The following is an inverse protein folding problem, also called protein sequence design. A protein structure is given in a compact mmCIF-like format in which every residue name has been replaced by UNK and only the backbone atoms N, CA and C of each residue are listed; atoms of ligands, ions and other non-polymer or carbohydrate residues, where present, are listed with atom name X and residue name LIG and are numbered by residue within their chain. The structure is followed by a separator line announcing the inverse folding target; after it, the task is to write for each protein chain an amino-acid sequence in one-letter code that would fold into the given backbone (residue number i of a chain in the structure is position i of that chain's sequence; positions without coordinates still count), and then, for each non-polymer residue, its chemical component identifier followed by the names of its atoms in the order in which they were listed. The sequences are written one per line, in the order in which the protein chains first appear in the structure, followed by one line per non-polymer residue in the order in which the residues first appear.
data_IF_857192404186
#
_entry.id   IF_857192404186
#
_cell.length_a   1.000
_cell.length_b   1.000
_cell.length_c   1.000
_cell.angle_alpha   90.00
_cell.angle_beta   90.00
_cell.angle_gamma   90.00
#
_symmetry.space_group_name_H-M   'P 1'
#
loop_
_entity.id
_entity.type
_entity.pdbx_description
1 polymer ?
#
# COMPACT_ATOMS: atom_id res chain seq x y z
N UNK A 1 25.02 -2.36 -24.32
CA UNK A 1 24.39 -3.26 -24.02
C UNK A 1 24.20 -4.41 -23.06
N UNK A 2 26.16 -4.11 -22.23
CA UNK A 2 26.42 -4.36 -21.05
C UNK A 2 25.81 -4.00 -20.01
N UNK A 3 25.97 -2.44 -19.81
CA UNK A 3 25.58 -1.65 -18.73
C UNK A 3 23.99 -1.69 -18.10
N UNK A 4 23.17 -2.36 -19.27
CA UNK A 4 21.77 -2.94 -19.26
C UNK A 4 21.60 -3.98 -18.41
N UNK A 5 22.30 -4.65 -18.33
CA UNK A 5 22.52 -6.16 -18.21
C UNK A 5 23.52 -6.20 -16.31
N UNK A 6 23.86 -5.30 -16.72
CA UNK A 6 24.05 -5.16 -14.76
C UNK A 6 23.57 -4.49 -13.93
N UNK A 7 23.50 -3.73 -14.40
CA UNK A 7 21.38 -2.78 -13.95
C UNK A 7 20.66 -3.88 -13.26
N UNK A 8 20.76 -4.49 -14.24
CA UNK A 8 19.77 -5.76 -13.93
C UNK A 8 19.70 -6.55 -12.64
N UNK A 9 20.99 -7.35 -12.94
CA UNK A 9 21.46 -8.20 -11.90
C UNK A 9 21.68 -7.62 -10.60
N UNK A 10 21.67 -6.35 -10.38
CA UNK A 10 21.54 -4.92 -9.68
C UNK A 10 20.73 -4.77 -8.44
N UNK A 11 19.75 -4.93 -9.59
CA UNK A 11 18.29 -4.45 -9.49
C UNK A 11 17.46 -5.75 -8.56
N UNK A 12 18.00 -7.29 -8.89
CA UNK A 12 17.44 -8.25 -8.92
C UNK A 12 17.39 -8.63 -7.51
N UNK A 13 19.10 -8.89 -7.04
CA UNK A 13 19.74 -8.91 -5.69
C UNK A 13 19.33 -8.29 -4.61
N UNK A 14 18.97 -6.83 -4.62
CA UNK A 14 18.56 -5.83 -4.31
C UNK A 14 16.64 -6.11 -3.63
N UNK A 15 15.82 -6.80 -4.91
CA UNK A 15 14.38 -7.21 -4.38
C UNK A 15 14.91 -8.51 -3.74
N UNK A 16 15.66 -9.78 -4.02
CA UNK A 16 15.64 -10.74 -3.05
C UNK A 16 15.97 -10.36 -1.83
N UNK A 17 17.34 -9.37 -1.90
CA UNK A 17 17.46 -9.00 -0.20
C UNK A 17 16.09 -8.55 0.34
N UNK A 18 15.47 -7.71 -0.19
CA UNK A 18 14.31 -6.93 0.33
C UNK A 18 13.57 -8.51 0.47
N UNK A 19 13.14 -9.32 -0.03
CA UNK A 19 12.32 -10.44 0.13
C UNK A 19 12.88 -11.14 1.50
N UNK A 20 13.95 -11.28 1.64
CA UNK A 20 14.81 -11.96 2.47
C UNK A 20 14.47 -11.36 3.67
N UNK A 21 14.88 -10.01 3.80
CA UNK A 21 14.59 -8.84 5.10
C UNK A 21 12.98 -9.07 5.29
N UNK A 22 12.19 -9.26 4.74
CA UNK A 22 10.19 -9.42 4.79
C UNK A 22 10.60 -10.44 4.97
N UNK A 23 11.14 -11.69 4.90
CA UNK A 23 10.97 -13.01 5.33
C UNK A 23 11.59 -12.77 7.09
N UNK A 24 12.45 -12.48 7.20
CA UNK A 24 12.96 -12.64 8.99
C UNK A 24 12.20 -11.42 9.41
N UNK A 25 11.75 -10.27 9.29
CA UNK A 25 10.64 -9.61 9.48
C UNK A 25 9.27 -10.08 10.14
N UNK A 26 8.75 -11.16 8.58
CA UNK A 26 7.51 -11.96 9.28
C UNK A 26 7.63 -13.30 10.23
N UNK A 27 9.20 -13.44 10.20
CA UNK A 27 9.38 -14.30 10.82
C UNK A 27 9.31 -14.49 12.36
N UNK A 28 9.87 -12.83 12.92
CA UNK A 28 9.86 -12.34 13.74
C UNK A 28 8.53 -12.13 14.29
N UNK A 29 7.41 -11.21 13.59
CA UNK A 29 6.35 -11.19 13.52
C UNK A 29 5.54 -12.07 14.09
N UNK A 30 5.59 -13.29 13.36
CA UNK A 30 4.64 -14.39 13.55
C UNK A 30 4.96 -14.91 14.70
N UNK A 31 6.03 -15.22 15.15
CA UNK A 31 6.45 -15.43 16.61
C UNK A 31 5.99 -15.03 17.81
N UNK A 32 5.83 -13.69 17.86
CA UNK A 32 5.84 -12.78 18.46
C UNK A 32 4.19 -12.33 18.73
N UNK A 33 3.55 -12.34 17.73
CA UNK A 33 1.93 -12.39 17.29
C UNK A 33 1.05 -13.85 17.96
N UNK A 34 1.62 -14.88 17.03
CA UNK A 34 1.20 -15.64 16.85
C UNK A 34 1.45 -17.23 18.65
N UNK A 35 2.48 -17.00 19.07
CA UNK A 35 2.86 -17.70 20.07
C UNK A 35 2.12 -16.82 21.41
N UNK A 36 1.38 -17.04 22.63
CA UNK A 36 0.56 -16.40 23.55
C UNK A 36 1.56 -16.59 24.63
N UNK A 37 2.79 -17.18 24.36
CA UNK A 37 4.07 -16.73 25.64
C UNK A 37 5.12 -16.40 25.31
N UNK A 38 5.31 -15.85 24.20
CA UNK A 38 6.12 -15.10 23.51
C UNK A 38 5.70 -13.66 23.74
N UNK A 39 3.97 -13.67 22.77
CA UNK A 39 3.55 -12.18 23.01
C UNK A 39 3.60 -11.90 24.28
N UNK A 40 3.10 -12.59 25.74
CA UNK A 40 2.84 -12.31 27.26
C UNK A 40 4.51 -12.05 27.40
N UNK A 41 5.35 -12.06 26.87
CA UNK A 41 6.59 -11.51 27.13
C UNK A 41 7.37 -10.21 26.01
N UNK A 42 6.30 -10.17 25.36
CA UNK A 42 6.88 -8.84 24.28
C UNK A 42 7.09 -7.51 25.06
N UNK A 43 7.83 -7.20 24.95
CA UNK A 43 8.21 -5.67 25.81
C UNK A 43 7.23 -4.71 25.41
N UNK A 44 6.44 -4.88 24.01
CA UNK A 44 5.43 -4.27 23.60
C UNK A 44 3.92 -4.48 22.95
N UNK A 45 4.10 -5.61 24.44
CA UNK A 45 2.51 -5.69 23.80
C UNK A 45 1.48 -5.29 23.77
N UNK A 46 1.49 -4.18 24.98
CA UNK A 46 0.07 -3.50 25.14
C UNK A 46 0.44 -1.97 24.74
N UNK A 47 1.03 -1.86 23.84
CA UNK A 47 1.59 -0.66 23.47
C UNK A 47 0.49 -0.36 22.31
N UNK A 48 -0.04 0.88 21.75
CA UNK A 48 -0.78 1.32 20.58
C UNK A 48 -0.44 1.30 19.67
N UNK A 49 0.93 0.99 19.19
CA UNK A 49 1.41 0.59 18.08
C UNK A 49 0.77 -0.45 17.31
N UNK A 50 0.09 -1.74 17.65
CA UNK A 50 -0.39 -2.95 17.63
C UNK A 50 -0.59 -3.17 16.20
N UNK A 51 -1.63 -1.76 15.80
CA UNK A 51 -1.71 -1.65 14.23
C UNK A 51 -1.35 -1.44 13.65
N UNK A 52 -0.11 -1.20 13.90
CA UNK A 52 1.06 -0.63 12.51
C UNK A 52 1.74 -2.27 11.97
N UNK A 53 1.70 -3.01 13.53
CA UNK A 53 2.25 -4.34 13.36
C UNK A 53 1.20 -5.16 12.85
N UNK A 54 -0.14 -5.42 12.84
CA UNK A 54 -1.27 -5.75 12.93
C UNK A 54 -1.56 -5.48 10.82
N UNK A 55 -1.12 -4.37 10.52
CA UNK A 55 -1.07 -3.86 8.91
C UNK A 55 0.04 -4.17 8.54
N UNK A 56 1.66 -4.22 9.23
CA UNK A 56 2.24 -5.17 8.84
C UNK A 56 2.14 -6.51 8.44
N UNK A 57 1.78 -7.24 9.44
CA UNK A 57 1.63 -8.93 9.07
C UNK A 57 0.36 -9.16 8.36
N UNK A 58 -0.05 -8.32 7.86
CA UNK A 58 -0.78 -8.50 7.06
C UNK A 58 0.19 -8.27 5.08
N UNK A 59 0.54 -6.71 5.37
CA UNK A 59 0.47 -6.13 4.22
C UNK A 59 2.29 -6.64 3.50
N UNK A 60 3.28 -6.88 4.14
CA UNK A 60 4.59 -7.19 3.88
C UNK A 60 4.22 -8.83 3.32
N UNK A 61 3.69 -9.78 3.81
CA UNK A 61 3.13 -11.26 3.10
C UNK A 61 2.86 -10.69 1.35
N UNK A 62 1.85 -10.00 1.67
CA UNK A 62 0.77 -9.90 0.64
C UNK A 62 2.19 -9.13 -0.56
N UNK A 63 2.69 -8.18 -0.15
CA UNK A 63 3.63 -7.60 -0.96
C UNK A 63 5.01 -8.64 -1.30
N UNK A 64 5.33 -9.23 -0.66
CA UNK A 64 6.01 -10.16 -1.03
C UNK A 64 5.61 -11.12 -2.14
N UNK A 65 4.35 -11.90 -1.99
CA UNK A 65 3.80 -12.63 -3.02
C UNK A 65 3.44 -11.83 -4.39
N UNK A 66 3.32 -10.64 -4.09
CA UNK A 66 2.95 -9.79 -5.11
C UNK A 66 4.19 -9.65 -5.91
N UNK A 67 5.11 -9.15 -5.37
CA UNK A 67 6.83 -9.33 -5.82
C UNK A 67 7.40 -10.71 -6.55
N UNK A 68 7.19 -11.87 -5.57
CA UNK A 68 7.43 -12.97 -5.94
C UNK A 68 6.48 -13.31 -7.13
N UNK A 69 5.53 -13.57 -7.32
CA UNK A 69 4.55 -13.59 -8.64
C UNK A 69 5.61 -12.95 -9.93
N UNK A 70 6.06 -11.50 -9.65
CA UNK A 70 6.30 -11.09 -10.48
C UNK A 70 8.13 -11.35 -10.98
N UNK A 71 8.58 -11.86 -9.79
CA UNK A 71 10.06 -12.56 -10.25
C UNK A 71 9.72 -13.90 -11.28
N UNK A 72 8.70 -14.72 -11.03
CA UNK A 72 7.98 -15.97 -11.73
C UNK A 72 7.35 -15.48 -12.77
N UNK A 73 6.82 -14.25 -13.22
CA UNK A 73 6.95 -13.87 -14.35
C UNK A 73 8.37 -13.21 -14.90
N UNK A 74 9.21 -13.59 -14.81
CA UNK A 74 10.31 -13.04 -15.36
C UNK A 74 10.60 -12.64 -17.20
N UNK A 75 10.37 -13.88 -18.04
CA UNK A 75 10.05 -13.61 -19.00
C UNK A 75 9.00 -12.98 -19.67
N UNK A 76 8.56 -11.77 -19.11
CA UNK A 76 6.90 -11.38 -19.54
C UNK A 76 7.44 -10.47 -20.02
N UNK A 77 7.11 -9.53 -21.02
CA UNK A 77 7.29 -8.35 -22.02
C UNK A 77 7.14 -7.19 -20.39
N UNK A 78 8.10 -6.56 -20.61
CA UNK A 78 8.26 -5.65 -19.44
C UNK A 78 9.51 -4.66 -19.07
N UNK A 79 10.46 -4.47 -19.85
CA UNK A 79 11.48 -3.88 -19.29
C UNK A 79 12.16 -3.07 -18.71
N UNK A 80 12.66 -2.21 -18.97
CA UNK A 80 13.00 -1.00 -17.47
C UNK A 80 11.71 -0.79 -16.61
N UNK A 81 10.40 -0.62 -16.94
CA UNK A 81 9.34 -0.10 -16.42
C UNK A 81 9.21 -1.41 -14.96
N UNK A 82 9.60 -2.78 -15.26
CA UNK A 82 9.02 -3.59 -14.51
C UNK A 82 10.18 -3.92 -13.49
N UNK A 83 11.65 -3.62 -13.81
CA UNK A 83 12.43 -3.16 -12.75
C UNK A 83 12.09 -2.35 -11.81
N UNK A 84 11.54 -0.89 -12.25
CA UNK A 84 11.33 0.14 -11.54
C UNK A 84 10.14 0.26 -10.34
N UNK A 85 9.02 -0.83 -10.94
CA UNK A 85 7.71 -1.13 -10.30
C UNK A 85 8.46 -2.14 -9.60
N UNK A 86 9.12 -3.01 -9.65
CA UNK A 86 9.74 -3.94 -8.75
C UNK A 86 10.44 -3.61 -7.45
N UNK A 87 11.32 -2.54 -7.64
CA UNK A 87 12.34 -2.15 -6.62
C UNK A 87 11.23 -0.91 -6.22
N UNK A 88 10.37 -0.37 -6.69
CA UNK A 88 9.57 0.64 -5.90
C UNK A 88 8.32 -0.24 -4.81
N UNK A 89 7.88 -1.36 -5.61
CA UNK A 89 7.07 -2.49 -4.33
C UNK A 89 8.03 -2.99 -3.41
N UNK A 90 9.18 -3.01 -3.84
CA UNK A 90 10.15 -3.75 -2.32
C UNK A 90 10.58 -2.21 -1.64
N UNK A 91 10.72 -1.20 -2.19
CA UNK A 91 10.53 -0.06 -1.04
C UNK A 91 9.62 0.17 -0.44
N UNK A 92 8.49 0.02 -0.72
CA UNK A 92 7.28 0.26 -0.09
C UNK A 92 7.07 -0.91 0.94
N UNK A 93 7.66 -2.10 0.85
CA UNK A 93 7.35 -3.20 1.47
C UNK A 93 8.44 -2.84 2.92
N UNK A 94 9.76 -2.69 2.63
CA UNK A 94 10.61 -2.17 3.39
C UNK A 94 10.72 -1.11 4.13
N UNK A 95 9.81 0.06 3.84
CA UNK A 95 9.39 1.46 4.33
C UNK A 95 8.12 0.70 5.59
N UNK A 96 7.51 -0.32 5.04
CA UNK A 96 6.20 -0.74 6.53
C UNK A 96 7.06 -1.34 7.32
N UNK A 97 8.00 -2.42 7.01
CA UNK A 97 8.66 -2.93 7.96
C UNK A 97 9.37 -2.16 8.85
N UNK A 98 10.08 -1.16 8.20
CA UNK A 98 10.76 -0.45 9.06
C UNK A 98 10.14 1.04 9.69
N UNK A 99 8.97 1.06 9.54
CA UNK A 99 8.10 2.01 10.49
C UNK A 99 7.49 0.87 11.53
N UNK A 100 6.58 -0.45 10.97
CA UNK A 100 7.01 -1.18 12.58
C UNK A 100 8.11 -1.06 13.50
N UNK A 101 9.51 -1.86 12.89
CA UNK A 101 10.35 -1.61 13.94
C UNK A 101 10.50 -0.49 14.13
N UNK A 102 10.41 0.85 14.33
CA UNK A 102 10.42 1.93 14.43
C UNK A 102 9.64 2.44 16.15
N UNK A 103 8.15 1.69 15.37
CA UNK A 103 7.06 1.77 16.41
C UNK A 103 7.74 0.78 17.62
N UNK A 104 7.63 0.03 17.22
CA UNK A 104 8.20 -1.28 18.32
C UNK A 104 9.66 -0.94 19.05
N UNK A 105 10.93 -0.02 18.67
CA UNK A 105 11.76 0.81 18.98
C UNK A 105 11.15 1.75 20.00
N UNK A 106 10.31 2.44 19.81
CA UNK A 106 9.58 3.42 20.76
C UNK A 106 8.89 2.86 21.52
N UNK A 107 8.53 2.03 21.47
CA UNK A 107 7.55 1.56 22.75
C UNK A 107 8.37 0.11 23.73
N UNK A 108 9.44 0.28 23.14
CA UNK A 108 10.49 -0.43 23.75
C UNK A 108 11.03 0.99 24.99
N UNK A 109 11.56 1.60 24.07
CA UNK A 109 11.96 3.02 25.17
C UNK A 109 11.34 3.45 25.68
N UNK A 110 10.07 3.76 25.55
CA UNK A 110 8.78 4.01 26.27
C UNK A 110 8.53 3.34 27.50
N UNK A 111 8.49 1.80 27.59
CA UNK A 111 9.07 1.15 28.77
C UNK A 111 9.76 1.30 29.84
N UNK A 112 10.15 1.80 31.08
CA UNK A 112 10.95 1.68 32.23
C UNK A 112 10.97 0.31 32.44
N UNK A 113 12.17 0.03 33.32
CA UNK A 113 12.60 -1.66 33.24
C UNK A 113 11.70 -2.84 33.46
N UNK A 114 10.81 -2.50 34.20
CA UNK A 114 10.40 -3.23 35.14
C UNK A 114 9.69 -5.32 34.72
N UNK A 115 9.68 -5.00 32.85
CA UNK A 115 8.68 -6.29 32.67
C UNK A 115 10.13 -7.29 31.83
N UNK A 116 10.69 -6.85 31.23
CA UNK A 116 11.90 -7.07 30.31
C UNK A 116 13.37 -8.24 30.71
N UNK A 117 12.70 -8.93 32.26
CA UNK A 117 13.57 -9.82 32.33
C UNK A 117 13.10 -11.31 32.15
N UNK A 118 13.20 -11.53 30.57
CA UNK A 118 13.19 -13.11 30.31
C UNK A 118 13.53 -13.07 28.90
N UNK A 119 14.03 -14.58 29.04
CA UNK A 119 14.61 -15.51 27.57
C UNK A 119 14.24 -15.00 26.70
N UNK A 120 12.65 -15.04 26.01
CA UNK A 120 11.89 -14.39 25.20
C UNK A 120 12.28 -12.93 25.30
N UNK A 121 12.36 -12.09 26.09
CA UNK A 121 12.08 -10.54 25.61
C UNK A 121 13.90 -10.10 25.08
N UNK A 122 14.94 -11.41 25.58
CA UNK A 122 15.83 -10.81 24.96
C UNK A 122 16.15 -11.47 23.44
N UNK A 123 15.15 -12.48 23.17
CA UNK A 123 15.59 -13.03 21.78
C UNK A 123 14.24 -12.31 21.01
N UNK A 124 13.28 -11.54 21.40
CA UNK A 124 12.40 -10.67 20.56
C UNK A 124 13.35 -9.47 20.47
N UNK A 125 14.01 -8.39 21.27
CA UNK A 125 14.98 -7.64 21.52
C UNK A 125 16.05 -7.80 20.10
N UNK A 126 16.61 -9.20 20.39
CA UNK A 126 17.81 -9.46 19.16
C UNK A 126 17.06 -9.61 17.86
N UNK A 127 16.16 -10.59 17.84
CA UNK A 127 15.10 -10.08 16.77
C UNK A 127 15.10 -8.85 16.09
N UNK A 128 14.43 -7.75 16.82
CA UNK A 128 14.44 -6.45 16.37
C UNK A 128 15.59 -5.90 16.33
N UNK A 129 16.18 -5.83 16.32
CA UNK A 129 18.27 -5.78 16.51
C UNK A 129 18.55 -5.79 14.98
N UNK A 130 18.05 -7.94 14.49
CA UNK A 130 18.60 -8.16 13.75
C UNK A 130 17.47 -7.46 12.23
N UNK A 131 16.40 -7.55 12.51
CA UNK A 131 15.44 -6.58 11.58
C UNK A 131 15.81 -5.63 11.41
N UNK A 132 16.20 -4.39 12.12
CA UNK A 132 16.69 -3.19 12.03
C UNK A 132 17.88 -3.08 11.13
N UNK A 133 18.96 -3.50 11.68
CA UNK A 133 19.95 -3.92 10.79
C UNK A 133 19.55 -4.40 9.40
N UNK A 134 19.21 -5.32 8.90
CA UNK A 134 18.64 -6.04 7.72
C UNK A 134 17.64 -5.07 6.77
N UNK A 135 16.76 -4.36 7.66
CA UNK A 135 15.58 -3.35 7.19
C UNK A 135 16.90 -1.77 6.38
N UNK A 136 17.63 -1.13 7.71
CA UNK A 136 18.30 -0.27 7.24
C UNK A 136 19.31 -0.56 6.02
N UNK A 137 19.91 -1.85 5.71
CA UNK A 137 20.90 -1.92 5.19
C UNK A 137 20.28 -2.32 3.57
N UNK A 138 19.01 -3.00 3.65
CA UNK A 138 18.25 -2.87 2.15
C UNK A 138 17.85 -1.41 1.53
N UNK A 139 17.60 -0.77 2.88
CA UNK A 139 16.54 0.81 2.44
C UNK A 139 18.29 1.70 1.80
N UNK A 140 19.58 0.94 2.21
CA UNK A 140 20.16 1.85 1.70
C UNK A 140 20.73 1.12 0.58
N UNK A 141 20.75 -0.01 0.15
CA UNK A 141 20.81 -0.54 -1.66
C UNK A 141 20.02 0.28 -2.28
N UNK A 142 18.35 0.03 -2.27
CA UNK A 142 17.47 0.95 -2.46
C UNK A 142 17.68 1.99 -2.91
N UNK A 143 17.63 2.97 -2.25
CA UNK A 143 18.09 4.58 -2.03
C UNK A 143 19.33 4.76 -2.92
N UNK A 144 20.40 3.94 -2.85
CA UNK A 144 21.95 3.62 -3.72
C UNK A 144 21.58 3.65 -5.16
N UNK A 145 20.53 2.42 -5.43
CA UNK A 145 19.75 2.08 -7.18
C UNK A 145 18.90 3.08 -7.46
N UNK A 146 18.69 3.91 -6.54
CA UNK A 146 17.64 4.98 -6.81
C UNK A 146 17.98 6.11 -8.24
N UNK A 147 19.16 6.77 -7.48
CA UNK A 147 19.78 7.94 -7.58
C UNK A 147 20.27 8.19 -9.32
N UNK A 148 20.07 6.89 -10.18
CA UNK A 148 20.26 7.21 -11.33
C UNK A 148 19.07 6.80 -12.35
N UNK A 149 17.90 7.05 -11.64
CA UNK A 149 16.72 7.09 -12.92
C UNK A 149 15.75 8.09 -13.10
N UNK A 150 15.88 8.57 -14.65
CA UNK A 150 15.41 9.80 -15.25
C UNK A 150 13.90 9.88 -14.94
N UNK A 151 13.13 10.94 -15.31
CA UNK A 151 11.99 11.28 -15.36
C UNK A 151 11.01 10.03 -15.34
N UNK A 152 9.85 9.64 -14.70
CA UNK A 152 8.74 8.19 -14.95
C UNK A 152 7.99 8.93 -16.24
N UNK A 153 8.34 8.60 -17.51
CA UNK A 153 7.19 8.42 -18.49
C UNK A 153 5.81 7.77 -17.95
N UNK A 154 5.06 7.70 -18.33
CA UNK A 154 4.23 6.98 -18.43
C UNK A 154 4.15 5.49 -18.39
N UNK A 155 3.59 4.54 -17.15
CA UNK A 155 3.66 3.38 -17.43
C UNK A 155 3.34 2.38 -18.56
N UNK A 156 3.77 1.98 -19.35
CA UNK A 156 2.99 1.11 -20.42
C UNK A 156 2.89 -0.12 -19.85
N UNK A 157 3.45 -1.10 -19.16
CA UNK A 157 2.87 -2.28 -18.46
C UNK A 157 3.08 -1.82 -16.84
N UNK A 158 1.99 -2.82 -16.68
CA UNK A 158 1.14 -3.17 -15.14
C UNK A 158 1.45 -4.41 -15.04
N UNK A 159 1.38 -4.76 -13.73
CA UNK A 159 1.71 -5.96 -13.08
C UNK A 159 0.40 -7.25 -13.31
N UNK A 160 -0.68 -5.83 -14.21
CA UNK A 160 -2.27 -7.19 -14.30
C UNK A 160 -1.46 -8.18 -15.11
N UNK A 161 -1.01 -7.57 -16.19
CA UNK A 161 -0.37 -8.21 -17.31
C UNK A 161 0.29 -9.59 -16.90
N UNK A 162 1.75 -8.98 -15.83
CA UNK A 162 2.52 -10.34 -15.41
C UNK A 162 1.11 -11.50 -14.49
N UNK A 163 0.22 -11.18 -13.64
CA UNK A 163 -0.96 -11.91 -13.00
C UNK A 163 -1.79 -12.30 -14.38
N UNK A 164 -2.25 -11.87 -15.18
CA UNK A 164 -2.91 -12.57 -16.22
C UNK A 164 -1.91 -13.67 -17.40
N UNK A 165 -0.55 -13.15 -17.19
CA UNK A 165 0.50 -14.93 -17.75
C UNK A 165 0.20 -16.11 -16.87
N UNK A 166 1.00 -15.26 -15.54
CA UNK A 166 0.75 -16.47 -14.98
C UNK A 166 -0.99 -17.71 -14.59
N UNK A 167 -1.84 -16.91 -14.73
CA UNK A 167 -3.10 -17.76 -14.73
C UNK A 167 -3.17 -18.14 -16.09
N UNK A 168 -2.62 -17.79 -17.17
CA UNK A 168 -2.26 -18.71 -18.38
C UNK A 168 -1.60 -19.75 -17.95
N UNK A 169 -0.90 -19.84 -17.54
CA UNK A 169 -0.34 -21.15 -17.21
C UNK A 169 -0.74 -22.39 -16.47
N UNK A 170 -1.98 -21.31 -15.73
CA UNK A 170 -2.80 -22.63 -14.91
C UNK A 170 -4.13 -23.38 -15.78
N UNK A 171 -4.01 -24.30 -16.20
CA UNK A 171 -5.35 -25.10 -16.53
C UNK A 171 -6.92 -24.10 -16.47
N UNK A 172 -6.90 -24.43 -15.16
CA UNK A 172 -8.24 -23.89 -14.67
C UNK A 172 -8.32 -22.53 -14.71
N UNK A 173 -7.31 -21.63 -14.76
CA UNK A 173 -7.59 -19.99 -14.49
C UNK A 173 -7.34 -19.65 -15.79
N UNK A 174 -7.30 -20.58 -16.89
CA UNK A 174 -6.97 -20.09 -18.18
C UNK A 174 -8.02 -19.76 -18.59
N UNK A 175 -9.62 -20.28 -18.63
CA UNK A 175 -10.60 -19.75 -19.19
C UNK A 175 -11.68 -18.84 -18.46
N UNK A 176 -11.00 -18.28 -17.34
CA UNK A 176 -11.51 -17.57 -16.22
C UNK A 176 -10.71 -15.96 -16.46
N UNK A 177 -9.35 -16.10 -16.82
CA UNK A 177 -8.69 -14.51 -17.05
C UNK A 177 -8.24 -14.30 -18.14
N UNK A 178 -8.89 -13.98 -18.82
CA UNK A 178 -9.17 -12.81 -20.52
C UNK A 178 -8.47 -11.39 -20.14
N UNK A 179 -8.09 -10.83 -21.38
CA UNK A 179 -7.50 -9.23 -21.63
C UNK A 179 -9.12 -8.57 -20.73
N UNK A 180 -10.17 -9.14 -21.38
CA UNK A 180 -11.66 -8.00 -20.74
C UNK A 180 -11.30 -8.30 -19.34
N UNK A 181 -10.83 -9.11 -18.19
CA UNK A 181 -11.24 -9.33 -17.21
C UNK A 181 -9.81 -8.26 -16.62
N UNK A 182 -8.82 -8.10 -17.28
CA UNK A 182 -7.88 -7.01 -17.19
C UNK A 182 -7.87 -5.36 -16.96
N UNK A 183 -8.99 -5.38 -17.99
CA UNK A 183 -9.35 -4.00 -18.54
C UNK A 183 -10.21 -3.88 -17.53
N UNK A 184 -11.51 -4.69 -17.49
CA UNK A 184 -12.39 -4.60 -16.37
C UNK A 184 -11.71 -3.95 -14.84
N UNK A 185 -10.65 -4.96 -14.15
CA UNK A 185 -10.19 -4.72 -13.11
C UNK A 185 -9.21 -3.33 -13.37
N UNK A 186 -8.70 -2.28 -14.54
CA UNK A 186 -8.56 -0.91 -14.52
C UNK A 186 -9.36 -0.41 -14.60
N UNK A 187 -10.68 -0.59 -15.38
CA UNK A 187 -11.50 0.91 -15.12
C UNK A 187 -12.28 0.59 -13.92
N UNK A 188 -11.94 -0.49 -12.92
CA UNK A 188 -12.93 -0.16 -11.81
C UNK A 188 -11.80 -0.71 -11.13
N UNK A 189 -10.91 -0.03 -10.67
CA UNK A 189 -9.73 -0.35 -9.59
C UNK A 189 -9.96 0.39 -8.03
N UNK A 190 -10.44 0.98 -7.88
CA UNK A 190 -11.16 1.62 -6.71
C UNK A 190 -12.18 0.55 -6.18
N UNK A 191 -12.67 0.42 -7.06
CA UNK A 191 -14.02 -0.53 -6.55
C UNK A 191 -13.38 -1.83 -5.67
N UNK A 192 -12.65 -2.38 -6.62
CA UNK A 192 -11.63 -3.63 -6.36
C UNK A 192 -11.07 -3.78 -5.00
N UNK A 193 -10.10 -2.49 -5.22
CA UNK A 193 -9.36 -1.85 -3.81
C UNK A 193 -10.24 -2.06 -2.51
N UNK A 194 -11.29 -1.47 -2.70
CA UNK A 194 -12.79 -1.45 -1.38
C UNK A 194 -13.08 -2.71 -1.56
N UNK A 195 -13.69 -3.38 -1.82
CA UNK A 195 -13.94 -4.54 -2.20
C UNK A 195 -12.89 -5.86 -1.79
N UNK A 196 -11.83 -5.63 -2.04
CA UNK A 196 -10.48 -6.72 -1.36
C UNK A 196 -10.19 -6.17 0.56
N UNK A 197 -9.97 -5.15 0.00
CA UNK A 197 -10.00 -4.61 1.61
C UNK A 197 -10.72 -4.44 2.51
N UNK A 198 -12.21 -4.39 1.86
CA UNK A 198 -13.36 -4.99 2.91
C UNK A 198 -13.29 -6.36 3.37
N UNK A 199 -13.06 -7.03 2.23
CA UNK A 199 -13.02 -8.95 2.44
C UNK A 199 -12.03 -9.35 3.18
N UNK A 200 -10.78 -8.77 3.23
CA UNK A 200 -10.05 -8.81 4.21
C UNK A 200 -9.78 -8.70 5.44
N UNK A 201 -10.60 -7.39 5.34
CA UNK A 201 -10.78 -7.07 6.90
C UNK A 201 -11.66 -7.88 7.83
N UNK A 202 -12.74 -8.25 6.85
CA UNK A 202 -13.92 -8.96 7.49
C UNK A 202 -13.32 -10.38 7.71
N UNK A 203 -12.83 -11.50 6.87
CA UNK A 203 -11.74 -12.00 7.33
C UNK A 203 -10.87 -11.76 8.63
N UNK A 204 -10.18 -10.83 8.52
CA UNK A 204 -8.66 -10.47 10.32
C UNK A 204 -9.99 -10.48 11.36
N UNK A 205 -11.49 -9.30 11.23
CA UNK A 205 -11.93 -9.07 12.49
C UNK A 205 -12.37 -10.33 12.84
N UNK A 206 -13.39 -11.25 12.00
CA UNK A 206 -14.17 -12.47 12.01
C UNK A 206 -13.05 -13.90 13.08
N UNK A 207 -11.70 -13.78 12.27
CA UNK A 207 -10.74 -14.63 12.90
C UNK A 207 -10.71 -14.03 14.44
N UNK A 208 -10.62 -12.50 14.37
CA UNK A 208 -9.29 -11.97 15.77
C UNK A 208 -10.81 -12.08 16.88
N UNK A 209 -12.39 -12.10 16.17
CA UNK A 209 -13.57 -11.90 17.56
C UNK A 209 -13.85 -13.66 17.49
N UNK A 210 -13.28 -14.21 16.81
CA UNK A 210 -13.57 -16.00 17.03
C UNK A 210 -12.57 -16.19 18.19
N UNK A 211 -11.39 -15.98 17.93
CA UNK A 211 -9.74 -16.22 18.63
C UNK A 211 -9.69 -15.70 20.31
N UNK A 212 -10.45 -14.82 20.06
CA UNK A 212 -10.16 -13.49 21.46
C UNK A 212 -11.84 -13.68 22.23
N UNK A 213 -12.48 -14.38 21.75
CA UNK A 213 -14.47 -14.32 22.23
C UNK A 213 -14.93 -13.44 22.31
N UNK A 214 -14.79 -12.50 21.49
CA UNK A 214 -15.43 -10.72 21.81
C UNK A 214 -17.21 -10.84 21.36
N UNK A 215 -17.31 -10.33 22.65
CA UNK A 215 -19.33 -10.59 22.77
C UNK A 215 -19.69 -9.19 21.94
N UNK A 216 -18.69 -7.67 22.22
CA UNK A 216 -19.33 -6.35 21.79
C UNK A 216 -19.11 -6.27 20.20
N UNK A 217 -20.48 -6.07 20.16
CA UNK A 217 -20.72 -5.55 18.54
C UNK A 217 -20.17 -4.29 18.65
N UNK A 218 -20.15 -3.78 19.05
CA UNK A 218 -19.19 -2.57 18.71
C UNK A 218 -18.19 -2.18 18.91
N UNK A 219 -17.24 -3.29 19.42
CA UNK A 219 -15.49 -3.40 18.84
C UNK A 219 -15.31 -4.02 17.86
N UNK A 220 -16.46 -5.45 17.68
CA UNK A 220 -16.20 -5.79 16.57
C UNK A 220 -16.19 -4.72 15.02
N UNK A 221 -17.21 -4.07 15.19
CA UNK A 221 -17.68 -2.96 14.22
C UNK A 221 -16.70 -1.96 13.85
N UNK A 222 -15.92 -1.42 15.26
CA UNK A 222 -14.85 -0.69 15.54
C UNK A 222 -14.09 -1.00 14.41
N UNK A 223 -13.44 -2.43 14.81
CA UNK A 223 -12.36 -3.35 14.48
C UNK A 223 -12.59 -3.46 12.75
N UNK A 224 -13.60 -3.81 12.43
CA UNK A 224 -13.75 -3.81 11.13
C UNK A 224 -13.92 -2.94 10.09
N UNK A 225 -14.17 -1.82 10.58
CA UNK A 225 -13.79 -0.71 9.63
C UNK A 225 -12.18 0.01 9.76
N UNK A 226 -11.48 0.15 11.04
CA UNK A 226 -10.37 0.19 11.49
C UNK A 226 -9.67 -0.78 9.92
N UNK A 227 -9.47 -2.11 10.25
CA UNK A 227 -9.02 -2.78 9.39
C UNK A 227 -8.75 -2.39 8.17
N UNK A 228 -10.49 -2.63 7.43
CA UNK A 228 -11.15 -2.39 5.98
C UNK A 228 -10.49 -0.59 5.83
N UNK A 229 -10.42 0.07 6.24
CA UNK A 229 -9.85 1.84 6.17
C UNK A 229 -8.11 1.37 5.89
N UNK A 230 -7.27 0.52 6.71
CA UNK A 230 -5.83 1.15 7.07
C UNK A 230 -6.00 -0.28 5.50
N UNK A 231 -6.47 -0.98 5.24
CA UNK A 231 -5.93 -2.11 3.93
C UNK A 231 -6.07 -1.30 2.88
N UNK A 232 -7.33 -0.51 2.81
CA UNK A 232 -8.24 0.64 1.47
C UNK A 232 -6.59 1.82 1.27
N UNK A 233 -5.97 1.95 2.12
CA UNK A 233 -4.96 3.04 2.69
C UNK A 233 -4.21 2.27 1.80
N UNK A 234 -3.42 1.26 2.11
CA UNK A 234 -2.30 0.70 1.81
C UNK A 234 -2.52 0.41 0.26
N UNK A 235 -3.43 -0.68 0.28
CA UNK A 235 -4.01 -0.53 -1.41
C UNK A 235 -3.36 0.55 -2.35
N UNK A 236 -4.29 1.34 -2.14
CA UNK A 236 -3.58 2.89 -2.55
C UNK A 236 -2.59 3.59 -3.24
N UNK A 237 -1.63 3.40 -1.76
CA UNK A 237 -0.70 4.39 -1.44
C UNK A 237 0.13 3.13 -2.46
N UNK A 238 0.05 2.11 -1.86
CA UNK A 238 1.16 1.30 -1.95
C UNK A 238 0.78 0.94 -4.15
N UNK A 239 -0.25 1.29 -4.39
CA UNK A 239 -0.47 1.11 -5.74
C UNK A 239 -0.04 2.46 -6.55
N UNK A 240 0.05 3.82 -5.86
CA UNK A 240 0.34 4.68 -5.85
C UNK A 240 1.84 4.92 -6.44
N UNK A 241 2.91 4.45 -5.31
CA UNK A 241 4.24 3.89 -5.10
C UNK A 241 4.75 2.98 -6.51
N UNK A 242 4.09 2.02 -6.65
CA UNK A 242 4.56 0.81 -6.99
C UNK A 242 4.32 0.79 -8.66
N UNK A 243 2.82 0.70 -8.73
CA UNK A 243 2.15 1.14 -10.05
C UNK A 243 1.63 -0.79 -10.44
N UNK A 244 1.14 -1.00 -9.68
CA UNK A 244 0.00 -2.18 -9.45
C UNK A 244 -0.48 -2.38 -10.35
N UNK A 245 -1.56 -1.84 -10.88
CA UNK A 245 -2.60 -1.16 -11.35
C UNK A 245 -2.55 -0.22 -12.05
N UNK A 246 -2.32 0.12 -13.93
CA UNK A 246 -2.95 1.37 -14.13
C UNK A 246 -3.86 1.56 -14.39
N UNK A 247 -4.43 2.52 -13.77
CA UNK A 247 -5.45 3.78 -13.52
C UNK A 247 -5.74 4.71 -14.61
N UNK A 248 -6.79 4.47 -15.38
CA UNK A 248 -7.03 5.50 -16.45
C UNK A 248 -7.25 7.14 -15.77
N UNK A 249 -7.10 7.91 -16.25
CA UNK A 249 -7.22 9.75 -16.25
C UNK A 249 -8.54 9.50 -15.18
N UNK A 250 -8.71 10.43 -14.38
CA UNK A 250 -9.71 10.72 -13.42
C UNK A 250 -10.47 12.02 -13.49
N UNK A 251 -11.21 12.17 -13.86
CA UNK A 251 -11.99 13.73 -13.10
C UNK A 251 -11.84 14.27 -12.30
N UNK A 252 -11.65 15.86 -11.85
CA UNK A 252 -11.32 16.25 -11.52
C UNK A 252 -11.97 15.84 -9.65
N UNK A 253 -13.24 15.47 -9.50
CA UNK A 253 -14.12 15.41 -8.44
C UNK A 253 -14.11 13.99 -8.13
N UNK A 254 -13.64 13.01 -8.81
CA UNK A 254 -13.47 11.67 -8.49
C UNK A 254 -11.99 11.69 -7.85
N UNK A 255 -10.75 12.37 -8.76
CA UNK A 255 -9.75 12.57 -7.82
C UNK A 255 -9.70 13.05 -6.34
N UNK A 256 -10.95 14.18 -6.12
CA UNK A 256 -10.84 14.86 -4.96
C UNK A 256 -11.16 13.78 -3.95
N UNK A 257 -12.39 12.95 -4.38
CA UNK A 257 -13.17 12.01 -3.16
C UNK A 257 -12.20 10.68 -3.21
N UNK A 258 -11.69 10.27 -4.14
CA UNK A 258 -10.15 9.45 -3.73
C UNK A 258 -9.43 9.80 -2.61
N UNK A 259 -9.01 10.85 -2.81
CA UNK A 259 -7.74 11.38 -2.03
C UNK A 259 -8.39 11.36 -0.71
N UNK A 260 -9.24 12.79 -0.41
CA UNK A 260 -9.35 12.87 0.59
C UNK A 260 -10.37 11.62 1.52
N UNK A 261 -10.82 10.74 0.80
CA UNK A 261 -10.95 9.34 1.91
C UNK A 261 -9.72 8.87 2.18
N UNK A 262 -9.25 8.38 0.99
CA UNK A 262 -7.56 7.68 1.37
C UNK A 262 -6.92 8.51 2.53
N UNK A 263 -6.68 9.66 3.09
CA UNK A 263 -6.38 10.90 3.40
C UNK A 263 -7.23 10.66 5.14
N UNK A 264 -8.39 10.76 5.32
CA UNK A 264 -9.64 10.26 5.94
C UNK A 264 -8.89 8.80 6.41
N UNK A 265 -8.95 7.63 5.57
CA UNK A 265 -8.27 6.17 6.29
C UNK A 265 -6.88 6.35 6.54
N UNK A 266 -5.78 7.25 6.26
CA UNK A 266 -4.64 7.97 6.99
C UNK A 266 -4.42 7.98 8.49
N UNK A 267 -5.64 8.67 8.28
CA UNK A 267 -6.05 9.31 9.53
C UNK A 267 -6.42 8.62 10.65
N UNK A 268 -7.48 7.57 10.19
CA UNK A 268 -8.11 6.96 11.36
C UNK A 268 -7.00 5.81 11.73
N UNK A 269 -5.92 5.37 10.89
CA UNK A 269 -4.82 4.37 11.38
C UNK A 269 -4.08 5.25 11.96
N UNK A 270 -3.69 6.32 11.76
CA UNK A 270 -2.81 7.05 12.35
C UNK A 270 -3.42 7.45 14.28
N UNK A 271 -4.77 7.71 14.25
CA UNK A 271 -5.23 8.68 15.44
C UNK A 271 -5.60 6.85 15.83
N UNK A 272 -5.85 5.76 15.71
CA UNK A 272 -5.51 4.42 16.22
C UNK A 272 -4.47 3.78 16.97
N UNK A 273 -3.29 4.40 16.61
CA UNK A 273 -1.89 3.87 16.69
C UNK A 273 -1.79 4.96 17.89
N UNK A 274 -1.68 6.18 18.11
CA UNK A 274 -2.02 6.82 18.75
C UNK A 274 -2.89 7.62 19.49
N UNK A 275 -3.74 6.63 19.65
CA UNK A 275 -5.01 6.85 20.47
C UNK A 275 -4.63 8.11 21.87
N UNK A 276 -3.96 6.68 22.84
CA UNK A 276 -3.22 7.12 24.08
C UNK A 276 -2.70 8.57 24.47
N UNK A 277 -2.15 8.90 23.00
CA UNK A 277 -1.19 10.28 23.09
C UNK A 277 -1.93 11.47 22.28
N UNK A 278 -3.10 11.21 22.02
CA UNK A 278 -4.13 12.18 21.46
C UNK A 278 -5.08 11.99 22.48
N UNK A 279 -6.23 11.33 22.92
CA UNK A 279 -6.88 11.47 24.21
C UNK A 279 -6.65 12.30 25.04
N UNK A 280 -5.76 12.89 25.56
CA UNK A 280 -5.29 14.08 26.46
C UNK A 280 -6.01 14.72 26.05
N UNK A 281 -5.28 15.24 24.99
CA UNK A 281 -6.18 16.75 24.45
C UNK A 281 -6.99 16.95 24.34
N UNK A 282 -8.16 15.58 24.05
CA UNK A 282 -9.62 15.48 24.21
C UNK A 282 -10.46 15.71 25.27
N UNK A 283 -9.64 15.25 26.78
CA UNK A 283 -10.42 14.78 27.90
C UNK A 283 -9.15 14.84 28.89
N UNK A 284 -9.39 14.76 29.91
CA UNK A 284 -8.85 14.53 31.37
C UNK A 284 -8.79 13.54 31.89
N UNK A 285 -9.20 12.00 31.40
CA UNK A 285 -9.81 10.69 31.93
C UNK A 285 -8.94 9.62 30.95
N UNK A 286 -8.68 8.42 31.15
CA UNK A 286 -8.58 7.11 30.34
C UNK A 286 -9.68 6.96 29.07
N UNK A 287 -8.77 6.07 28.44
CA UNK A 287 -9.55 5.95 27.44
C UNK A 287 -10.04 4.40 27.45
N UNK A 288 -11.52 4.58 28.07
CA UNK A 288 -11.31 3.37 28.28
C UNK A 288 -12.98 2.30 27.85
N UNK A 289 -13.71 3.21 27.39
CA UNK A 289 -14.94 3.36 26.05
C UNK A 289 -15.13 2.94 24.69
N UNK A 290 -15.36 1.88 24.24
CA UNK A 290 -15.17 1.33 23.11
C UNK A 290 -15.70 2.83 22.29
N UNK A 291 -17.07 3.68 22.19
CA UNK A 291 -17.63 4.51 21.58
C UNK A 291 -16.71 5.99 21.92
N UNK A 292 -16.22 5.65 22.54
CA UNK A 292 -14.90 7.24 23.16
C UNK A 292 -13.97 6.41 21.62
N UNK A 293 -13.22 5.78 21.82
CA UNK A 293 -12.50 5.05 21.21
C UNK A 293 -13.08 5.21 19.50
N UNK A 294 -14.03 4.73 19.22
CA UNK A 294 -14.68 4.56 17.23
C UNK A 294 -14.74 6.52 17.47
N UNK A 295 -15.49 7.38 18.10
CA UNK A 295 -15.83 8.84 18.04
C UNK A 295 -14.39 9.24 17.98
N UNK A 296 -12.73 9.33 18.86
CA UNK A 296 -12.08 9.55 18.28
C UNK A 296 -11.25 9.34 16.87
N UNK A 297 -11.18 8.44 16.44
CA UNK A 297 -10.60 7.89 15.48
C UNK A 297 -11.20 7.85 14.55
N UNK A 298 -12.88 7.39 14.25
CA UNK A 298 -13.57 7.70 12.85
C UNK A 298 -13.91 9.32 13.01
N UNK A 299 -13.86 10.04 14.10
CA UNK A 299 -14.05 11.49 13.88
C UNK A 299 -12.78 12.54 13.33
N UNK A 300 -11.68 12.12 13.83
CA UNK A 300 -10.33 12.06 12.74
C UNK A 300 -10.25 11.49 11.36
N UNK A 301 -10.58 10.62 11.39
CA UNK A 301 -10.93 10.47 9.58
C UNK A 301 -11.68 11.17 8.59
N UNK A 302 -13.10 11.46 9.33
CA UNK A 302 -14.46 12.19 9.02
C UNK A 302 -13.47 13.66 8.69
N UNK A 303 -12.65 14.30 10.03
CA UNK A 303 -12.55 15.54 9.41
C UNK A 303 -11.47 15.68 9.00
N UNK A 304 -10.12 14.89 8.89
CA UNK A 304 -9.38 14.75 7.51
C UNK A 304 -9.30 14.84 6.38
N UNK A 305 -10.80 13.93 6.07
CA UNK A 305 -11.23 13.85 4.65
C UNK A 305 -11.96 15.16 4.13
N UNK A 306 -12.82 15.81 5.26
CA UNK A 306 -13.84 16.68 4.99
C UNK A 306 -12.85 17.74 4.58
N UNK A 307 -11.58 18.22 5.64
CA UNK A 307 -11.25 19.48 5.20
C UNK A 307 -10.10 19.09 4.15
N UNK A 308 -9.47 17.63 3.77
CA UNK A 308 -8.66 17.48 2.42
C UNK A 308 -9.23 17.97 1.23
N UNK A 309 -10.55 17.46 1.58
CA UNK A 309 -11.79 17.72 0.18
C UNK A 309 -11.63 19.35 -0.05
N UNK A 310 -11.84 19.97 1.24
CA UNK A 310 -12.10 21.58 0.53
C UNK A 310 -11.00 21.97 0.42
N UNK A 311 -9.46 21.65 0.78
CA UNK A 311 -8.09 22.20 0.63
C UNK A 311 -8.20 21.99 -0.95
N UNK A 312 -8.74 20.37 -1.34
CA UNK A 312 -8.03 20.22 -3.03
C UNK A 312 -9.35 21.43 -3.37
N UNK A 313 -10.62 21.72 -3.06
CA UNK A 313 -11.34 22.18 -3.75
C UNK A 313 -11.06 23.79 -3.89
N UNK A 314 -10.52 24.41 -2.64
CA UNK A 314 -10.11 25.67 -2.47
C UNK A 314 -9.04 26.35 -3.43
N UNK A 315 -7.92 24.96 -3.20
CA UNK A 315 -6.46 25.38 -4.34
C UNK A 315 -6.76 25.32 -5.60
N UNK A 316 -7.54 25.08 -5.92
CA UNK A 316 -7.91 24.50 -7.62
C UNK A 316 -8.75 25.80 -8.08
N UNK A 317 -8.45 27.15 -8.01
CA UNK A 317 -9.21 28.25 -8.77
C UNK A 317 -8.36 27.89 -10.11
N UNK A 318 -8.86 28.34 -11.33
CA UNK A 318 -8.44 28.30 -12.67
C UNK A 318 -7.80 27.41 -13.44
N UNK A 319 -8.83 26.05 -14.37
CA UNK A 319 -7.99 26.17 -15.50
C UNK A 319 -9.34 25.91 -16.64
N UNK A 320 -9.74 27.04 -16.87
CA UNK A 320 -11.04 27.02 -17.50
C UNK A 320 -11.20 28.43 -18.50
N UNK A 321 -9.99 29.03 -18.67
CA UNK A 321 -9.78 29.56 -19.92
C UNK A 321 -8.15 29.02 -20.43
N UNK A 322 -8.83 28.88 -22.05
CA UNK A 322 -7.06 28.35 -22.49
C UNK A 322 -7.16 27.10 -23.37
N UNK A 323 -8.25 26.40 -23.66
CA UNK A 323 -8.02 25.31 -25.37
C UNK A 323 -9.19 25.66 -25.86
N UNK A 324 -9.88 26.92 -26.22
CA UNK A 324 -11.00 27.04 -27.55
C UNK A 324 -10.50 28.32 -28.32
N UNK A 325 -8.72 27.82 -28.66
CA UNK A 325 -8.33 28.84 -29.65
C UNK A 325 -6.68 28.40 -30.10
N UNK A 326 -7.20 27.53 -31.13
CA UNK A 326 -6.22 26.84 -32.37
C UNK A 326 -7.04 26.23 -33.05
N UNK A 327 -8.37 25.78 -33.63
CA UNK A 327 -8.60 25.43 -34.70
C UNK A 327 -9.95 26.27 -35.19
N UNK A 328 -9.42 27.73 -36.02
CA UNK A 328 -10.34 28.23 -36.47
C UNK A 328 -9.17 29.67 -37.46
N UNK A 329 -8.95 29.15 -38.50
CA UNK A 329 -8.48 30.18 -39.60
C UNK A 329 -7.55 30.10 -40.00
N UNK A 330 -7.26 29.06 -41.23
CA UNK A 330 -6.20 28.82 -42.32
C UNK A 330 -6.67 28.11 -43.53
N UNK A 331 -7.54 28.70 -44.19
CA UNK A 331 -8.07 28.70 -45.75
C UNK A 331 -8.31 26.99 -46.36
N UNK A 332 -9.50 27.04 -46.29
CA UNK A 332 -10.22 27.09 -47.69
C UNK A 332 -9.11 26.80 -48.73
N UNK A 333 -8.62 25.71 -49.17
CA UNK A 333 -8.70 25.14 -50.96
C UNK A 333 -9.46 23.98 -51.50
N UNK A 334 -10.65 24.31 -51.53
CA UNK A 334 -11.39 23.57 -52.54
C UNK A 334 -10.58 23.62 -53.79
N UNK A 335 -10.35 22.72 -54.63
CA UNK A 335 -9.96 22.34 -55.53
C UNK A 335 -10.72 20.62 -56.14
N UNK A 336 -11.84 20.93 -56.37
CA UNK A 336 -13.24 20.32 -57.01
C UNK A 336 -12.85 19.63 -58.54
N UNK A 337 -12.97 18.61 -59.11
CA UNK A 337 -12.54 17.97 -60.18
C UNK A 337 -12.58 18.61 -61.56
N UNK A 338 -11.20 17.84 -62.53
CA UNK A 338 -11.28 18.16 -63.96
C UNK A 338 -11.78 16.44 -64.58
N UNK A 339 -12.70 16.36 -65.16
CA UNK A 339 -13.22 15.36 -65.97
C UNK A 339 -12.55 15.50 -67.18
N UNK A 340 -11.55 14.53 -67.79
CA UNK A 340 -11.37 14.47 -69.69
C UNK A 340 -10.93 13.05 -69.75
N UNK A 341 -11.90 12.27 -69.64
CA UNK A 341 -11.98 11.71 -71.48
C UNK A 341 -11.01 11.30 -72.90
N UNK A 342 -10.56 10.18 -72.20
CA UNK A 342 -10.86 9.69 -73.52
C UNK A 342 -10.40 9.26 -74.56
N UNK A 343 -9.61 8.08 -75.35
CA UNK A 343 -9.06 7.55 -76.55
C UNK A 343 -6.98 7.52 -76.15
N UNK A 344 -6.52 6.16 -76.91
CA UNK A 344 -7.39 5.19 -77.72
C UNK A 344 -6.47 3.92 -76.92
#
# INVERSE_FOLDING_TARGET
MEHVKENGRASSAVVLASLGAAGVFEALTVLETQDKSVRAASPWQDDPYDVMVSLAQFAVPVLALVIASRLLAWRAPGGADRVRQTVRAAGAMVTLAGLTVVCEWVAVVARTPASSSGTWASVLIGGLVVTSVLTVAVAVLLVRGHRGHGPAGPWRHDWLGDAVFLCRRIPVLRRRVGPDAALWVRRRAMTVFVTLSTLAAAALTSAQAIGEGWTDPLLTGWFLVVAATSNLAFCVISNAVAGFIARPARTRPRRITEASAVAGCVAISVSTAFRDALWPVFGTGTLTSVPALAALTLGAGLVTSLVTAALLLAWSPYDFSGSRRRFGGAATHLRRPDKHRGKA
#
